data_IF_929403094306
#
_entry.id   IF_929403094306
#
_cell.length_a   1.000
_cell.length_b   1.000
_cell.length_c   1.000
_cell.angle_alpha   90.00
_cell.angle_beta   90.00
_cell.angle_gamma   90.00
#
_symmetry.space_group_name_H-M   'P 1'
#
loop_
_entity.id
_entity.type
_entity.pdbx_description
1 polymer ?
#
# COMPACT_ATOMS: atom_id res chain seq x y z
N UNK A 1 81.52 -35.51 52.79
CA UNK A 1 82.39 -34.70 54.10
C UNK A 1 81.50 -33.19 54.05
N UNK A 2 81.31 -32.90 54.76
CA UNK A 2 81.21 -31.19 55.72
C UNK A 2 79.92 -30.70 55.02
N UNK A 3 78.64 -30.27 55.33
CA UNK A 3 77.88 -29.49 55.80
C UNK A 3 78.32 -27.78 56.08
N UNK A 4 77.65 -27.15 55.36
CA UNK A 4 77.41 -26.10 56.70
C UNK A 4 75.89 -25.59 56.20
N UNK A 5 74.97 -25.34 56.51
CA UNK A 5 73.89 -24.69 56.69
C UNK A 5 73.71 -23.31 56.81
N UNK A 6 72.87 -22.28 56.11
CA UNK A 6 72.74 -21.01 56.47
C UNK A 6 71.61 -20.36 56.83
N UNK A 7 70.96 -20.29 57.71
CA UNK A 7 69.79 -19.56 58.45
C UNK A 7 69.91 -18.31 57.69
N UNK A 8 68.36 -17.75 57.26
CA UNK A 8 68.34 -16.26 56.56
C UNK A 8 66.38 -16.08 56.99
N UNK A 9 66.58 -15.48 57.87
CA UNK A 9 65.27 -15.07 58.31
C UNK A 9 64.27 -14.05 57.08
N UNK A 10 62.51 -14.57 57.12
CA UNK A 10 61.93 -14.24 56.19
C UNK A 10 61.50 -12.73 57.14
N UNK A 11 61.83 -11.89 56.22
CA UNK A 11 60.23 -10.35 57.02
C UNK A 11 59.20 -10.60 55.82
N UNK A 12 58.08 -10.59 56.71
CA UNK A 12 56.47 -10.99 56.06
C UNK A 12 56.41 -9.46 56.00
N UNK A 13 56.10 -9.07 54.36
CA UNK A 13 55.37 -7.63 54.42
C UNK A 13 53.94 -7.98 53.90
N UNK A 14 52.96 -7.48 54.64
CA UNK A 14 51.83 -7.24 53.92
C UNK A 14 51.33 -6.14 53.05
N UNK A 15 51.07 -6.33 52.02
CA UNK A 15 51.07 -5.64 51.05
C UNK A 15 49.27 -5.38 50.84
N UNK A 16 48.74 -4.92 51.39
CA UNK A 16 47.15 -4.49 51.03
C UNK A 16 46.88 -4.15 49.43
N UNK A 17 46.28 -4.93 49.12
CA UNK A 17 45.78 -4.70 47.49
C UNK A 17 44.09 -4.34 47.96
N UNK A 18 44.46 -2.92 47.72
CA UNK A 18 43.07 -2.66 47.29
C UNK A 18 42.29 -3.06 46.18
N UNK A 19 41.88 -3.44 45.88
CA UNK A 19 40.90 -4.45 44.65
C UNK A 19 40.24 -3.32 44.40
N UNK A 20 40.61 -2.09 43.49
CA UNK A 20 39.18 -0.76 42.79
C UNK A 20 38.75 -1.83 42.19
N UNK A 21 37.43 -2.13 42.14
CA UNK A 21 36.45 -2.16 41.12
C UNK A 21 35.81 -1.45 40.16
N UNK A 22 36.49 -1.54 39.13
CA UNK A 22 35.92 -0.91 37.90
C UNK A 22 34.25 -1.79 37.40
N UNK A 23 33.54 -1.11 37.82
CA UNK A 23 32.41 -2.12 37.07
C UNK A 23 31.99 -0.80 35.95
N UNK A 24 33.31 -1.99 34.76
CA UNK A 24 32.43 -1.78 33.35
C UNK A 24 31.39 -2.05 33.13
N UNK A 25 30.47 -1.15 32.86
CA UNK A 25 28.74 -1.36 33.12
C UNK A 25 29.01 -1.80 30.91
N UNK A 26 28.24 -2.84 31.51
CA UNK A 26 28.15 -3.60 29.88
C UNK A 26 27.20 -2.84 29.04
N UNK A 27 27.57 -1.58 28.13
CA UNK A 27 26.75 -1.42 27.47
C UNK A 27 26.10 -1.80 26.41
N UNK A 28 24.81 -2.84 26.92
CA UNK A 28 23.82 -3.45 26.03
C UNK A 28 24.16 -2.72 24.54
N UNK A 29 24.88 -3.23 23.10
CA UNK A 29 24.39 -2.92 22.39
C UNK A 29 23.08 -2.91 22.18
N UNK A 30 22.37 -1.79 21.92
CA UNK A 30 21.41 -1.99 21.10
C UNK A 30 21.27 -2.03 19.81
N UNK A 31 20.80 -3.23 19.83
CA UNK A 31 20.64 -3.99 18.40
C UNK A 31 19.09 -2.86 17.94
N UNK A 32 20.25 -1.99 15.95
CA UNK A 32 18.97 -1.60 15.95
C UNK A 32 17.95 -1.94 15.35
N UNK A 33 16.65 -1.23 16.13
CA UNK A 33 14.90 -1.49 15.75
C UNK A 33 15.64 -1.42 13.87
N UNK A 34 15.24 -2.71 13.79
CA UNK A 34 14.94 -3.14 12.16
C UNK A 34 13.48 -2.32 11.69
N UNK A 35 13.97 -1.50 10.72
CA UNK A 35 13.81 -0.21 9.79
C UNK A 35 11.89 -1.25 9.50
N UNK A 36 11.17 0.04 9.83
CA UNK A 36 9.77 -1.00 9.35
C UNK A 36 9.53 -0.62 8.34
N UNK A 37 9.23 -1.66 7.60
CA UNK A 37 8.81 -1.65 6.22
C UNK A 37 7.44 -0.54 5.95
N UNK A 38 7.18 0.08 5.16
CA UNK A 38 6.13 0.96 4.58
C UNK A 38 5.03 -0.25 4.00
N UNK A 39 4.38 -0.86 4.76
CA UNK A 39 3.26 -1.94 3.93
C UNK A 39 1.93 -1.18 4.65
N UNK A 40 0.85 -0.70 3.20
CA UNK A 40 -0.20 -0.64 3.54
C UNK A 40 -1.26 -1.49 3.26
N UNK A 41 -2.71 -1.44 3.70
CA UNK A 41 -3.49 -1.59 3.54
C UNK A 41 -5.05 -1.37 3.05
N UNK A 42 -5.31 -1.87 1.97
CA UNK A 42 -6.42 -1.78 1.45
C UNK A 42 -7.84 -2.46 2.35
N UNK A 43 -8.95 -1.37 2.89
CA UNK A 43 -9.45 -1.84 3.72
C UNK A 43 -10.57 -2.28 3.57
N UNK A 44 -10.73 -2.57 2.13
CA UNK A 44 -12.14 -3.86 1.86
C UNK A 44 -11.85 -4.99 2.03
N UNK A 45 -10.39 -5.16 2.48
CA UNK A 45 -9.73 -6.74 3.04
C UNK A 45 -10.19 -6.74 4.44
N UNK A 46 -11.30 -5.81 5.58
CA UNK A 46 -11.56 -5.89 6.81
C UNK A 46 -13.17 -5.61 6.78
N UNK A 47 -13.72 -5.37 5.29
CA UNK A 47 -14.71 -4.54 5.33
C UNK A 47 -16.12 -5.41 6.41
N UNK A 48 -15.84 -6.61 6.72
CA UNK A 48 -17.55 -6.75 7.34
C UNK A 48 -16.86 -6.02 9.12
N UNK A 49 -15.47 -6.23 9.61
CA UNK A 49 -15.15 -6.34 10.65
C UNK A 49 -15.36 -4.63 11.12
N UNK A 50 -14.97 -3.86 10.22
CA UNK A 50 -15.49 -2.33 10.06
C UNK A 50 -16.71 -2.12 10.12
N UNK A 51 -17.52 -2.55 9.57
CA UNK A 51 -18.80 -2.30 9.57
C UNK A 51 -19.93 -2.73 11.35
N UNK A 52 -18.80 -4.14 11.76
CA UNK A 52 -19.18 -4.76 13.46
C UNK A 52 -18.66 -3.14 14.24
N UNK A 53 -17.12 -3.38 13.88
CA UNK A 53 -16.49 -2.23 14.46
C UNK A 53 -15.75 -1.74 14.36
N UNK A 54 -15.76 -0.45 13.66
CA UNK A 54 -14.46 0.29 12.95
C UNK A 54 -13.34 0.57 13.99
N UNK A 55 -13.79 1.25 15.28
CA UNK A 55 -12.51 1.26 15.79
C UNK A 55 -11.50 0.94 16.45
N UNK A 56 -11.79 -0.91 16.76
CA UNK A 56 -11.44 -2.10 17.15
C UNK A 56 -11.11 -2.35 15.60
N UNK A 57 -11.36 -2.60 14.63
CA UNK A 57 -10.59 -3.10 14.06
C UNK A 57 -9.37 -2.11 13.13
N UNK A 58 -9.74 -0.93 13.53
CA UNK A 58 -8.74 -0.32 13.02
C UNK A 58 -7.11 -0.19 13.43
N UNK A 59 -7.52 -0.33 15.03
CA UNK A 59 -6.47 -0.48 16.17
C UNK A 59 -5.85 -1.82 16.19
N UNK A 60 -6.48 -3.46 15.42
CA UNK A 60 -6.02 -4.44 14.95
C UNK A 60 -4.76 -4.11 13.88
N UNK A 61 -5.67 -3.52 12.80
CA UNK A 61 -4.92 -3.06 11.51
C UNK A 61 -3.04 -2.57 12.48
N UNK A 62 -3.52 -1.46 13.03
CA UNK A 62 -2.23 -0.98 13.90
C UNK A 62 -1.45 -1.90 13.95
N UNK A 63 -2.06 -2.92 15.02
CA UNK A 63 -1.44 -3.46 15.91
C UNK A 63 -0.41 -4.80 15.16
N UNK A 64 -1.09 -4.91 14.13
CA UNK A 64 -0.32 -6.12 13.12
C UNK A 64 0.53 -5.24 12.26
N UNK A 65 0.89 -3.98 12.06
CA UNK A 65 1.85 -3.11 11.23
C UNK A 65 1.95 -2.64 10.68
N UNK A 66 0.64 -2.79 10.41
CA UNK A 66 0.68 -1.68 9.14
C UNK A 66 0.76 -0.22 9.27
N UNK A 67 1.26 0.31 8.16
CA UNK A 67 2.03 1.85 8.32
C UNK A 67 0.58 2.88 7.85
N UNK A 68 -0.14 2.05 6.99
CA UNK A 68 -1.48 3.22 6.48
C UNK A 68 -2.10 2.27 6.03
N UNK A 69 -3.21 3.18 5.12
CA UNK A 69 -4.71 2.69 4.77
C UNK A 69 -5.20 3.28 3.81
N UNK A 70 -5.82 2.57 2.50
CA UNK A 70 -6.50 2.93 1.15
C UNK A 70 -7.97 2.72 2.13
N UNK A 71 -9.04 3.41 2.02
CA UNK A 71 -10.10 3.16 2.64
C UNK A 71 -11.25 3.04 1.06
N UNK A 72 -12.04 1.93 1.25
CA UNK A 72 -13.08 1.65 0.69
C UNK A 72 -14.43 1.88 1.11
N UNK A 73 -14.78 2.60 1.78
CA UNK A 73 -16.20 3.36 2.21
C UNK A 73 -16.52 4.86 2.04
N UNK A 74 -15.97 5.25 0.94
CA UNK A 74 -16.58 6.81 0.37
C UNK A 74 -18.01 6.48 0.04
N UNK A 75 -18.75 7.28 0.39
CA UNK A 75 -20.03 8.14 0.11
C UNK A 75 -20.30 9.13 0.52
N UNK A 76 -20.95 10.15 -0.51
CA UNK A 76 -21.32 11.20 -0.48
C UNK A 76 -20.59 12.46 0.46
N UNK A 77 -19.02 12.47 0.21
CA UNK A 77 -17.96 13.42 1.04
C UNK A 77 -17.88 12.90 2.33
N UNK A 78 -17.95 11.66 2.98
CA UNK A 78 -17.26 11.11 3.64
C UNK A 78 -16.93 9.70 3.98
N UNK A 79 -16.11 9.11 4.84
CA UNK A 79 -15.48 8.18 4.94
C UNK A 79 -16.11 7.19 6.00
N UNK A 80 -17.09 6.08 5.42
CA UNK A 80 -17.33 5.51 6.81
C UNK A 80 -18.37 5.88 7.71
N UNK A 81 -19.27 6.77 7.25
CA UNK A 81 -19.89 7.50 7.90
C UNK A 81 -19.71 8.77 8.41
N UNK A 82 -18.06 8.69 8.88
CA UNK A 82 -17.48 10.22 9.43
C UNK A 82 -16.88 11.04 8.40
N UNK A 83 -16.95 12.08 8.13
CA UNK A 83 -16.29 13.90 8.62
C UNK A 83 -15.27 13.19 7.96
N UNK A 84 -14.66 13.94 6.64
CA UNK A 84 -13.19 13.52 6.25
C UNK A 84 -11.80 13.72 7.18
N UNK A 85 -11.99 15.05 7.94
CA UNK A 85 -11.51 15.45 9.38
C UNK A 85 -11.48 14.42 10.22
N UNK A 86 -12.34 13.95 10.41
CA UNK A 86 -12.73 12.60 11.58
C UNK A 86 -11.72 12.06 11.30
N UNK A 87 -12.03 10.71 10.38
CA UNK A 87 -11.98 10.10 9.66
C UNK A 87 -10.16 9.87 9.69
N UNK A 88 -9.83 10.88 8.70
CA UNK A 88 -7.95 11.38 8.92
C UNK A 88 -7.35 10.99 10.61
N UNK A 89 -8.25 11.48 11.05
CA UNK A 89 -7.80 11.84 12.38
C UNK A 89 -8.19 10.39 13.20
N UNK A 90 -8.87 9.65 13.06
CA UNK A 90 -8.82 8.21 13.63
C UNK A 90 -7.52 7.46 13.28
N UNK A 91 -7.13 7.31 12.15
CA UNK A 91 -6.36 6.35 11.61
C UNK A 91 -5.38 7.37 12.43
N UNK A 92 -5.12 8.59 12.53
CA UNK A 92 -3.43 8.94 12.86
C UNK A 92 -3.37 8.92 14.66
N UNK A 93 -4.27 9.00 14.83
CA UNK A 93 -4.60 8.51 16.45
C UNK A 93 -4.08 7.03 16.40
N UNK A 94 -4.58 6.37 15.09
CA UNK A 94 -3.96 4.79 15.42
C UNK A 94 -2.97 4.42 15.38
N UNK A 95 -1.92 5.74 14.81
CA UNK A 95 -0.77 5.75 14.51
C UNK A 95 -0.07 4.77 12.45
N UNK A 96 -1.02 5.33 11.79
CA UNK A 96 -1.18 5.52 10.39
C UNK A 96 -1.50 6.29 9.80
N UNK A 97 -1.09 6.13 8.72
CA UNK A 97 -1.53 7.44 7.62
C UNK A 97 -2.60 7.23 6.21
N UNK A 98 -3.46 8.12 6.11
CA UNK A 98 -4.15 7.79 4.92
C UNK A 98 -3.44 8.14 3.56
N UNK A 99 -3.62 7.08 2.96
CA UNK A 99 -2.96 7.00 1.77
C UNK A 99 -3.88 7.90 0.27
N UNK A 100 -5.04 6.51 0.26
CA UNK A 100 -6.27 6.91 -0.91
C UNK A 100 -7.48 6.31 -0.12
N UNK A 101 -8.31 6.38 -1.44
CA UNK A 101 -9.24 5.76 -0.90
C UNK A 101 -10.31 5.47 -2.65
N UNK A 102 -10.93 4.53 -2.70
CA UNK A 102 -11.38 3.90 -3.81
C UNK A 102 -12.68 4.77 -3.83
N UNK A 103 -13.01 5.38 -4.91
CA UNK A 103 -13.86 6.33 -5.04
C UNK A 103 -14.56 6.41 -7.05
N UNK A 104 -15.65 6.41 -7.22
CA UNK A 104 -15.81 6.74 -8.13
C UNK A 104 -17.19 6.96 -8.89
N UNK A 105 -17.43 7.64 -9.98
CA UNK A 105 -18.77 8.37 -10.79
C UNK A 105 -18.60 7.21 -11.98
N UNK A 106 -19.96 6.44 -12.36
CA UNK A 106 -19.26 5.82 -13.72
C UNK A 106 -20.14 6.89 -14.83
N UNK A 107 -19.97 6.64 -16.50
CA UNK A 107 -20.63 7.50 -16.83
C UNK A 107 -21.81 7.07 -17.13
N UNK A 108 -22.91 7.46 -17.71
CA UNK A 108 -24.19 6.86 -18.15
C UNK A 108 -23.92 5.94 -19.32
N UNK A 109 -25.11 4.68 -19.56
CA UNK A 109 -24.90 4.21 -21.04
C UNK A 109 -25.98 4.33 -21.76
N UNK A 110 -26.08 5.43 -22.99
CA UNK A 110 -24.70 5.42 -23.44
C UNK A 110 -23.84 6.74 -22.64
N UNK A 111 -22.44 6.61 -22.94
CA UNK A 111 -22.00 8.03 -22.29
C UNK A 111 -22.48 9.27 -22.77
N UNK A 112 -22.99 9.26 -24.08
CA UNK A 112 -23.63 10.94 -24.14
C UNK A 112 -24.71 11.31 -23.51
N UNK A 113 -25.44 10.12 -22.63
CA UNK A 113 -26.55 10.72 -21.77
C UNK A 113 -25.95 11.09 -20.66
N UNK A 114 -24.68 11.27 -20.69
CA UNK A 114 -24.25 11.62 -18.88
C UNK A 114 -24.69 12.82 -18.45
N UNK A 115 -25.06 13.11 -17.32
CA UNK A 115 -25.93 14.29 -16.80
C UNK A 115 -24.07 15.24 -16.24
N UNK A 116 -23.77 15.94 -16.97
CA UNK A 116 -22.30 16.42 -16.62
C UNK A 116 -22.41 17.15 -15.26
N UNK A 117 -23.43 18.39 -15.47
CA UNK A 117 -23.33 19.15 -14.14
C UNK A 117 -23.71 18.35 -13.00
N UNK A 118 -24.39 17.04 -12.74
CA UNK A 118 -24.29 16.42 -11.57
C UNK A 118 -22.50 15.75 -11.04
N UNK A 119 -22.35 15.05 -12.33
CA UNK A 119 -21.03 14.49 -12.01
C UNK A 119 -20.10 15.22 -11.81
N UNK A 120 -19.86 16.59 -12.49
CA UNK A 120 -19.11 17.12 -11.94
C UNK A 120 -18.65 18.02 -10.20
N UNK A 121 -20.13 18.41 -10.08
CA UNK A 121 -20.43 18.72 -8.97
C UNK A 121 -20.42 17.31 -7.80
N UNK A 122 -20.21 15.78 -8.19
CA UNK A 122 -20.21 14.49 -7.41
C UNK A 122 -18.36 14.77 -7.11
N UNK A 123 -18.02 14.99 -8.61
CA UNK A 123 -16.29 15.17 -8.56
C UNK A 123 -15.69 16.02 -7.60
N UNK A 124 -16.43 17.21 -7.35
CA UNK A 124 -16.42 18.26 -6.48
C UNK A 124 -16.10 18.39 -5.49
N UNK A 125 -17.59 17.50 -5.20
CA UNK A 125 -17.05 16.85 -3.53
C UNK A 125 -16.24 15.91 -2.80
N UNK A 126 -16.18 15.03 -4.09
CA UNK A 126 -15.43 13.64 -3.92
C UNK A 126 -13.99 14.32 -3.68
N UNK A 127 -13.35 14.88 -3.96
CA UNK A 127 -12.09 16.00 -4.60
C UNK A 127 -11.99 16.55 -3.16
N UNK A 128 -12.73 17.40 -2.80
CA UNK A 128 -12.69 17.93 -1.93
C UNK A 128 -12.44 17.26 -0.19
N UNK A 129 -13.24 16.36 -0.24
CA UNK A 129 -13.58 15.21 0.85
C UNK A 129 -12.10 14.74 0.93
N UNK A 130 -11.21 14.24 -0.16
CA UNK A 130 -10.68 13.16 -0.01
C UNK A 130 -9.17 14.29 0.41
N UNK A 131 -8.85 15.29 -0.07
CA UNK A 131 -8.45 16.77 0.27
C UNK A 131 -8.64 17.13 2.01
N UNK A 132 -9.47 17.00 2.39
CA UNK A 132 -9.35 17.49 3.90
C UNK A 132 -9.32 15.95 4.41
N UNK A 133 -9.22 14.67 4.49
CA UNK A 133 -8.95 13.69 4.60
C UNK A 133 -7.58 13.40 4.42
N UNK A 134 -6.59 14.10 3.71
CA UNK A 134 -5.21 14.38 3.79
C UNK A 134 -4.84 13.35 2.83
N UNK A 135 -5.65 12.76 2.17
CA UNK A 135 -5.00 11.77 1.30
C UNK A 135 -4.60 12.30 -0.05
N UNK A 136 -3.03 11.45 -0.26
CA UNK A 136 -2.24 11.34 -2.06
C UNK A 136 -3.03 11.31 -3.40
N UNK A 137 -3.96 10.37 -2.94
CA UNK A 137 -4.71 9.58 -4.37
C UNK A 137 -5.97 9.56 -4.24
N UNK A 138 -6.71 9.79 -5.34
CA UNK A 138 -8.33 8.98 -5.68
C UNK A 138 -8.16 8.05 -6.46
N UNK A 139 -9.06 6.98 -6.21
CA UNK A 139 -8.39 5.69 -6.83
C UNK A 139 -9.78 5.14 -7.27
N UNK A 140 -10.26 5.53 -8.70
CA UNK A 140 -11.79 4.76 -9.54
C UNK A 140 -10.63 3.27 -9.80
N UNK A 141 -12.24 2.35 -9.09
CA UNK A 141 -11.69 1.57 -8.45
C UNK A 141 -12.88 0.52 -9.64
N UNK A 142 -13.90 0.60 -10.77
CA UNK A 142 -14.53 -0.16 -11.14
C UNK A 142 -15.09 0.57 -12.22
N UNK A 143 -15.34 0.72 -13.43
CA UNK A 143 -15.82 0.99 -14.67
C UNK A 143 -17.53 -0.07 -14.95
N UNK A 144 -18.23 0.25 -15.77
CA UNK A 144 -18.86 -0.65 -16.50
C UNK A 144 -18.04 -0.94 -17.61
N UNK A 145 -17.77 -2.40 -17.91
CA UNK A 145 -17.68 -2.98 -19.09
C UNK A 145 -17.60 -2.11 -20.62
N UNK A 146 -16.65 -1.02 -21.27
CA UNK A 146 -17.09 -0.66 -22.32
C UNK A 146 -17.49 -1.15 -23.26
N UNK A 147 -18.79 -1.10 -24.16
CA UNK A 147 -19.39 -1.90 -25.48
C UNK A 147 -18.26 -1.30 -26.78
N UNK A 148 -17.70 -0.27 -26.77
CA UNK A 148 -17.11 -0.01 -28.37
C UNK A 148 -16.00 0.79 -27.58
N UNK A 149 -14.92 0.81 -28.97
CA UNK A 149 -13.96 1.75 -28.25
C UNK A 149 -14.61 3.12 -28.17
N UNK A 150 -15.76 3.86 -28.90
CA UNK A 150 -16.10 5.35 -28.64
C UNK A 150 -16.43 5.17 -26.51
N UNK A 151 -17.03 4.28 -26.30
CA UNK A 151 -17.17 4.21 -24.48
C UNK A 151 -15.98 4.02 -24.18
N UNK A 152 -15.21 3.43 -24.26
CA UNK A 152 -13.95 3.55 -23.88
C UNK A 152 -12.86 4.95 -23.90
N UNK A 153 -13.16 5.24 -25.22
CA UNK A 153 -12.59 6.84 -25.36
C UNK A 153 -13.11 7.70 -24.38
N UNK A 154 -14.88 7.77 -23.92
CA UNK A 154 -15.25 8.63 -23.38
C UNK A 154 -14.89 8.81 -21.76
N UNK A 155 -14.06 7.23 -21.30
CA UNK A 155 -13.82 7.31 -20.27
C UNK A 155 -12.10 7.57 -20.33
N UNK A 156 -11.59 7.51 -21.39
CA UNK A 156 -10.24 8.49 -21.31
C UNK A 156 -10.15 9.49 -20.99
N UNK A 157 -11.20 10.14 -21.57
CA UNK A 157 -11.20 11.59 -21.83
C UNK A 157 -11.67 12.06 -20.65
N UNK A 158 -12.94 11.48 -20.01
CA UNK A 158 -13.32 11.80 -18.57
C UNK A 158 -12.23 11.56 -17.84
N UNK A 159 -11.62 10.73 -17.68
CA UNK A 159 -10.30 10.25 -16.61
C UNK A 159 -9.38 11.32 -16.84
N UNK A 160 -9.08 12.48 -17.89
CA UNK A 160 -8.13 13.06 -18.04
C UNK A 160 -8.30 14.54 -17.50
N UNK A 161 -9.75 14.71 -17.75
CA UNK A 161 -10.54 15.72 -17.14
C UNK A 161 -10.73 15.74 -15.53
N UNK A 162 -11.10 14.50 -14.85
CA UNK A 162 -11.16 14.54 -13.35
C UNK A 162 -9.25 14.32 -12.67
N UNK A 163 -8.74 13.34 -13.40
CA UNK A 163 -7.32 13.85 -13.21
C UNK A 163 -6.88 15.10 -13.02
N UNK A 164 -6.84 16.56 -14.23
CA UNK A 164 -6.48 17.98 -13.84
C UNK A 164 -7.34 18.24 -12.83
N UNK A 165 -8.94 18.28 -12.54
CA UNK A 165 -9.27 18.20 -11.24
C UNK A 165 -8.14 17.88 -9.72
N UNK A 166 -8.33 16.84 -10.34
CA UNK A 166 -7.40 16.44 -8.75
C UNK A 166 -6.09 16.88 -8.41
N UNK A 167 -4.94 17.30 -9.62
CA UNK A 167 -3.99 17.64 -9.54
C UNK A 167 -4.11 19.17 -9.03
N UNK A 168 -5.28 19.96 -9.62
CA UNK A 168 -5.25 21.25 -8.85
C UNK A 168 -5.65 21.21 -7.41
N UNK A 169 -6.25 20.07 -7.11
CA UNK A 169 -6.44 19.94 -5.58
C UNK A 169 -5.31 19.34 -5.09
N UNK A 170 -4.30 19.26 -5.49
CA UNK A 170 -2.64 18.37 -5.07
C UNK A 170 -3.15 17.17 -4.82
N UNK A 171 -3.93 16.86 -5.58
CA UNK A 171 -4.18 14.98 -5.12
C UNK A 171 -3.93 14.47 -6.89
N UNK A 172 -3.70 13.27 -6.97
CA UNK A 172 -3.92 12.52 -8.32
C UNK A 172 -4.60 11.55 -8.39
N UNK A 173 -4.96 11.45 -9.70
CA UNK A 173 -6.12 10.45 -9.96
C UNK A 173 -5.80 9.15 -10.34
N UNK A 174 -5.90 8.24 -9.50
CA UNK A 174 -5.91 6.85 -9.90
C UNK A 174 -6.81 5.65 -10.46
N UNK A 175 -6.04 4.82 -11.67
CA UNK A 175 -7.73 3.65 -12.33
C UNK A 175 -6.77 2.41 -11.83
N UNK A 176 -7.90 1.87 -10.73
CA UNK A 176 -7.40 0.74 -10.10
C UNK A 176 -8.00 -0.79 -11.27
N UNK A 177 -7.67 -1.14 -11.92
CA UNK A 177 -8.17 -2.67 -12.80
C UNK A 177 -8.30 -4.16 -12.12
N UNK A 178 -9.30 -4.31 -12.66
CA UNK A 178 -9.63 -6.29 -12.15
C UNK A 178 -8.84 -6.99 -13.82
N UNK A 179 -9.89 -7.67 -13.68
CA UNK A 179 -9.71 -8.58 -14.87
C UNK A 179 -10.05 -8.29 -16.28
N UNK A 180 -10.92 -7.81 -15.94
CA UNK A 180 -11.92 -7.37 -17.00
C UNK A 180 -10.98 -6.80 -18.34
N UNK A 181 -10.42 -5.32 -17.85
CA UNK A 181 -9.88 -4.71 -18.43
C UNK A 181 -9.06 -5.37 -19.81
N UNK A 182 -8.29 -7.36 -19.03
CA UNK A 182 -7.36 -7.67 -20.03
C UNK A 182 -8.74 -8.03 -21.19
N UNK A 183 -9.45 -7.75 -21.39
CA UNK A 183 -10.34 -8.37 -22.79
C UNK A 183 -10.03 -7.37 -23.87
N UNK A 184 -10.67 -7.57 -24.65
CA UNK A 184 -10.97 -6.98 -26.08
C UNK A 184 -12.53 -6.32 -26.53
N UNK A 185 -12.17 -4.75 -26.63
CA UNK A 185 -13.62 -4.11 -27.17
C UNK A 185 -13.07 -3.56 -28.83
N UNK A 186 -13.93 -4.52 -29.67
CA UNK A 186 -13.40 -4.07 -31.00
C UNK A 186 -11.78 -3.93 -31.47
N UNK A 187 -11.31 -5.42 -30.64
CA UNK A 187 -10.57 -5.75 -31.17
C UNK A 187 -8.89 -4.70 -30.59
N UNK A 188 -9.25 -4.25 -29.78
CA UNK A 188 -8.53 -3.23 -28.80
C UNK A 188 -8.65 -4.24 -27.40
N UNK A 189 -7.16 -4.51 -26.67
CA UNK A 189 -7.28 -4.22 -25.09
C UNK A 189 -8.05 -3.28 -24.48
N UNK A 190 -8.62 -3.29 -23.35
CA UNK A 190 -9.43 -2.15 -22.65
C UNK A 190 -8.43 -1.58 -21.77
N UNK A 191 -7.71 -1.99 -21.16
CA UNK A 191 -6.36 -2.08 -20.30
C UNK A 191 -5.45 -0.80 -21.20
N UNK A 192 -4.41 -1.80 -22.23
CA UNK A 192 -3.75 -0.70 -23.03
C UNK A 192 -4.21 0.19 -23.91
N UNK A 193 -5.54 0.06 -24.20
CA UNK A 193 -5.89 1.44 -24.82
C UNK A 193 -6.12 2.30 -23.71
N UNK A 194 -6.39 1.76 -22.57
CA UNK A 194 -6.82 3.18 -21.33
C UNK A 194 -5.19 3.43 -21.09
N UNK A 195 -4.13 3.15 -20.77
CA UNK A 195 -2.76 3.66 -21.08
C UNK A 195 -2.07 4.13 -21.73
N UNK A 196 -2.96 4.13 -23.24
CA UNK A 196 -2.35 5.02 -24.11
C UNK A 196 -2.78 6.26 -24.49
N UNK A 197 -4.36 6.12 -23.96
CA UNK A 197 -5.12 7.48 -24.30
C UNK A 197 -5.59 8.32 -23.07
N UNK A 198 -5.05 7.55 -21.85
CA UNK A 198 -4.77 8.74 -20.85
C UNK A 198 -3.14 9.42 -20.71
N UNK A 199 -3.73 10.68 -20.20
CA UNK A 199 -2.50 11.70 -19.85
C UNK A 199 -1.90 10.85 -18.69
N UNK A 200 -0.56 10.63 -18.78
CA UNK A 200 0.67 10.23 -17.60
C UNK A 200 1.01 11.27 -16.61
N UNK A 201 0.57 12.64 -17.24
CA UNK A 201 0.81 13.41 -15.34
C UNK A 201 -0.84 13.66 -14.99
N UNK A 202 -1.67 13.17 -15.84
CA UNK A 202 -3.47 13.71 -15.21
C UNK A 202 -3.85 12.01 -14.34
N UNK A 203 -3.25 11.02 -15.01
CA UNK A 203 -3.88 9.37 -14.29
C UNK A 203 -2.76 8.96 -14.63
N UNK A 204 -2.38 8.04 -13.23
CA UNK A 204 -1.72 6.94 -13.04
C UNK A 204 -2.75 5.36 -12.63
N UNK A 205 -1.68 4.73 -13.08
CA UNK A 205 -2.84 3.45 -12.79
C UNK A 205 -2.10 2.57 -11.34
N UNK A 206 -3.17 2.38 -10.54
CA UNK A 206 -2.81 1.34 -9.35
C UNK A 206 -3.06 -0.33 -9.82
N UNK A 207 -2.17 -0.55 -10.36
CA UNK A 207 -2.16 -2.26 -10.66
C UNK A 207 -2.78 -3.27 -9.73
N UNK A 208 -3.45 -4.21 -9.69
CA UNK A 208 -3.46 -4.68 -8.99
C UNK A 208 -2.81 -5.83 -9.92
N UNK A 209 -1.84 -6.76 -9.09
CA UNK A 209 -0.76 -7.41 -9.48
C UNK A 209 -1.88 -8.74 -9.59
N UNK A 210 -2.08 -9.25 -9.17
CA UNK A 210 -2.96 -10.74 -9.11
C UNK A 210 -4.03 -10.53 -10.01
N UNK A 211 -5.05 -9.47 -10.27
CA UNK A 211 -6.08 -9.67 -11.44
C UNK A 211 -5.38 -9.19 -12.73
N UNK A 212 -4.02 -9.15 -12.92
CA UNK A 212 -3.13 -8.79 -14.02
C UNK A 212 -2.51 -10.53 -14.48
N UNK A 213 -2.88 -11.27 -13.62
CA UNK A 213 -2.26 -12.46 -13.55
C UNK A 213 -3.84 -13.06 -14.38
N UNK A 214 -4.49 -13.26 -13.25
CA UNK A 214 -5.85 -13.54 -13.94
C UNK A 214 -6.61 -13.40 -15.18
N UNK A 215 -6.10 -12.36 -15.70
CA UNK A 215 -5.99 -11.32 -17.14
C UNK A 215 -5.52 -12.75 -18.39
N UNK A 216 -4.82 -13.26 -17.24
CA UNK A 216 -3.57 -13.88 -18.16
C UNK A 216 -2.23 -13.45 -18.85
N UNK A 217 -2.28 -12.08 -18.13
CA UNK A 217 -0.99 -11.44 -18.44
C UNK A 217 0.32 -10.91 -17.18
N UNK A 218 1.24 -10.54 -17.44
CA UNK A 218 2.29 -10.49 -16.05
C UNK A 218 2.55 -8.84 -15.88
N UNK A 219 2.70 -8.74 -14.72
CA UNK A 219 3.15 -7.01 -14.18
C UNK A 219 4.19 -7.02 -14.82
N UNK A 220 4.94 -7.49 -14.75
CA UNK A 220 6.42 -7.11 -15.42
C UNK A 220 6.83 -6.37 -16.21
N UNK A 221 5.78 -7.01 -17.54
CA UNK A 221 5.65 -6.57 -19.07
C UNK A 221 5.12 -5.46 -18.82
N UNK A 222 3.72 -5.28 -18.06
CA UNK A 222 3.37 -3.75 -18.09
C UNK A 222 4.16 -2.58 -17.90
N UNK A 223 5.31 -3.05 -16.37
CA UNK A 223 5.94 -2.31 -16.32
C UNK A 223 6.98 -1.69 -17.41
N UNK A 224 7.42 -2.84 -18.35
CA UNK A 224 8.57 -2.70 -19.05
C UNK A 224 8.08 -1.57 -20.50
N UNK A 225 6.57 -1.97 -20.48
CA UNK A 225 6.07 -1.21 -21.87
C UNK A 225 5.43 0.12 -21.44
N UNK A 226 5.25 0.32 -19.98
CA UNK A 226 4.95 1.62 -19.31
C UNK A 226 5.23 2.01 -18.08
N UNK A 227 6.39 2.23 -18.73
CA UNK A 227 7.51 2.90 -17.20
C UNK A 227 7.00 3.60 -16.50
N UNK A 228 6.94 3.85 -14.94
CA UNK A 228 6.63 5.26 -14.29
C UNK A 228 5.29 5.11 -14.38
N UNK A 229 3.73 4.43 -14.71
CA UNK A 229 2.59 4.61 -15.14
C UNK A 229 2.11 4.15 -13.75
N UNK A 230 2.73 3.37 -12.54
CA UNK A 230 2.18 2.46 -11.74
C UNK A 230 2.49 2.87 -10.65
N UNK A 231 1.93 3.97 -9.95
CA UNK A 231 2.09 4.81 -8.50
C UNK A 231 2.32 4.44 -7.76
N UNK A 232 0.75 2.97 -7.64
CA UNK A 232 0.88 2.19 -6.10
C UNK A 232 0.36 1.25 -6.84
N UNK A 233 0.65 0.13 -6.20
CA UNK A 233 0.62 -1.33 -6.42
C UNK A 233 -0.08 -2.09 -5.38
N UNK A 234 -1.27 -2.76 -6.06
CA UNK A 234 -1.79 -3.35 -5.54
C UNK A 234 -1.55 -5.10 -5.09
N UNK A 235 -1.09 -5.10 -3.82
CA UNK A 235 -0.71 -6.77 -3.52
C UNK A 235 -1.41 -7.17 -3.16
N UNK A 236 -1.85 -8.44 -4.15
CA UNK A 236 -2.86 -9.31 -4.50
C UNK A 236 -2.11 -10.44 -4.29
N UNK A 237 -3.31 -11.58 -3.70
CA UNK A 237 -2.93 -12.66 -4.65
C UNK A 237 -4.60 -13.58 -4.37
N UNK A 238 -4.75 -14.54 -4.48
CA UNK A 238 -6.14 -15.29 -4.66
C UNK A 238 -7.09 -15.80 -2.85
N UNK A 239 -5.47 -15.71 -2.60
CA UNK A 239 -5.74 -15.98 -0.89
C UNK A 239 -4.95 -14.85 -0.17
N UNK A 240 -4.45 -15.61 1.65
CA UNK A 240 -3.12 -14.82 1.72
C UNK A 240 -1.92 -14.36 0.94
N UNK A 241 -1.19 -13.24 0.64
CA UNK A 241 0.02 -13.58 0.05
C UNK A 241 1.03 -14.32 -0.44
N UNK A 242 1.24 -15.03 -1.06
CA UNK A 242 2.42 -16.17 -1.06
C UNK A 242 1.94 -17.66 -0.93
N UNK A 243 0.63 -17.57 -0.86
CA UNK A 243 -0.12 -18.72 -0.60
C UNK A 243 -0.63 -19.75 -1.93
N UNK A 244 -1.24 -19.34 -2.76
CA UNK A 244 -1.35 -19.52 -4.19
C UNK A 244 -0.31 -20.00 -5.02
N UNK A 245 0.97 -19.53 -4.99
CA UNK A 245 2.10 -19.84 -5.59
C UNK A 245 1.66 -19.21 -7.12
N UNK A 246 1.01 -18.40 -7.68
CA UNK A 246 0.27 -17.74 -8.70
C UNK A 246 1.26 -16.20 -9.32
N UNK A 247 1.66 -15.48 -7.90
CA UNK A 247 2.60 -14.37 -8.12
C UNK A 247 3.29 -14.26 -8.09
N UNK A 248 4.54 -13.82 -8.62
CA UNK A 248 5.91 -14.03 -8.61
C UNK A 248 5.92 -12.21 -7.55
N UNK A 249 5.94 -11.99 -6.72
CA UNK A 249 6.08 -11.28 -5.75
C UNK A 249 7.53 -10.71 -5.63
N UNK A 250 8.76 -11.32 -6.13
CA UNK A 250 9.83 -11.26 -5.86
C UNK A 250 10.11 -10.82 -7.25
N UNK A 251 9.97 -10.94 -8.29
CA UNK A 251 9.89 -10.36 -9.75
C UNK A 251 9.22 -8.86 -9.56
N UNK A 252 7.62 -8.63 -9.07
CA UNK A 252 7.39 -7.14 -8.77
C UNK A 252 8.18 -6.77 -8.18
N UNK A 253 8.45 -6.71 -6.95
CA UNK A 253 9.30 -6.07 -6.26
C UNK A 253 10.42 -5.35 -6.52
N UNK A 254 11.27 -6.34 -7.75
CA UNK A 254 12.05 -6.05 -7.72
C UNK A 254 12.48 -5.04 -9.19
N UNK A 255 10.95 -5.05 -9.93
CA UNK A 255 10.85 -4.29 -10.93
C UNK A 255 9.72 -2.46 -10.66
N UNK A 256 9.94 -2.84 -9.08
CA UNK A 256 9.57 -1.44 -8.58
C UNK A 256 9.33 -0.10 -9.02
N UNK A 257 10.52 0.12 -9.16
CA UNK A 257 11.41 1.38 -9.76
C UNK A 257 11.04 1.31 -10.46
N UNK A 258 11.03 0.78 -12.38
CA UNK A 258 10.60 0.60 -13.24
C UNK A 258 9.14 1.08 -13.68
N UNK A 259 8.09 0.19 -12.64
CA UNK A 259 6.76 0.80 -12.36
C UNK A 259 6.42 1.74 -12.29
N UNK A 260 7.81 2.97 -11.45
CA UNK A 260 7.42 4.11 -11.06
C UNK A 260 6.24 3.87 -9.57
N UNK A 261 6.51 2.53 -9.41
CA UNK A 261 5.53 2.34 -7.60
C UNK A 261 6.27 3.31 -6.62
N UNK A 262 5.49 3.85 -5.62
CA UNK A 262 6.15 4.59 -4.33
C UNK A 262 5.34 3.76 -3.18
N UNK A 263 4.05 3.43 -3.37
CA UNK A 263 3.50 2.77 -2.34
C UNK A 263 3.05 1.29 -2.73
N UNK A 264 3.13 0.43 -1.56
CA UNK A 264 2.38 -1.15 -2.05
C UNK A 264 0.96 -1.06 -0.78
N UNK A 265 0.23 -1.36 -1.83
CA UNK A 265 -1.25 -2.02 -0.80
C UNK A 265 -1.72 -3.00 -0.72
N UNK A 266 -1.70 -3.75 0.28
CA UNK A 266 -2.31 -5.17 -0.12
C UNK A 266 -3.69 -5.72 0.36
N UNK A 267 -4.25 -6.07 -0.38
CA UNK A 267 -5.52 -6.37 -0.84
C UNK A 267 -5.65 -7.80 -0.55
N UNK A 268 -6.25 -8.67 0.54
CA UNK A 268 -6.59 -9.88 0.98
C UNK A 268 -8.48 -9.96 0.86
N UNK A 269 -9.00 -10.57 -0.08
CA UNK A 269 -10.49 -10.77 -0.25
C UNK A 269 -11.34 -12.24 -0.33
N UNK A 270 -10.37 -13.26 -0.05
CA UNK A 270 -10.30 -14.48 0.44
C UNK A 270 -9.60 -14.86 1.55
N UNK A 271 -9.75 -15.59 2.73
CA UNK A 271 -8.98 -15.94 3.55
C UNK A 271 -9.12 -17.80 3.65
N UNK A 272 -8.21 -18.18 4.39
CA UNK A 272 -7.64 -19.59 4.66
C UNK A 272 -8.80 -19.56 6.05
N UNK A 273 -8.65 -18.70 6.99
CA UNK A 273 -9.17 -18.41 8.52
C UNK A 273 -9.91 -17.28 8.82
N UNK A 274 -9.27 -16.35 9.46
CA UNK A 274 -10.38 -15.30 9.49
C UNK A 274 -9.73 -13.72 8.51
N UNK A 275 -10.31 -12.62 8.38
CA UNK A 275 -9.97 -12.05 7.67
C UNK A 275 -9.02 -10.93 8.70
N UNK A 276 -8.61 -10.83 10.09
CA UNK A 276 -7.56 -10.98 10.91
C UNK A 276 -6.27 -11.71 10.45
N UNK A 277 -6.69 -12.77 10.42
CA UNK A 277 -5.38 -14.00 10.51
C UNK A 277 -4.88 -13.72 8.86
N UNK A 278 -5.87 -13.15 8.11
CA UNK A 278 -5.06 -13.30 6.38
C UNK A 278 -4.35 -11.94 6.65
N UNK A 279 -4.93 -10.94 7.38
CA UNK A 279 -4.04 -9.54 6.48
C UNK A 279 -2.98 -9.80 7.41
N UNK A 280 -2.79 -10.46 8.49
CA UNK A 280 -1.57 -10.34 9.40
C UNK A 280 -0.78 -11.32 8.48
N UNK A 281 -1.20 -12.67 8.17
CA UNK A 281 0.15 -13.27 7.38
C UNK A 281 0.48 -13.10 6.30
N UNK A 282 -0.33 -11.87 5.56
CA UNK A 282 0.02 -11.13 4.10
C UNK A 282 1.03 -10.19 4.38
N UNK A 283 0.77 -9.21 6.00
CA UNK A 283 2.06 -8.90 6.37
C UNK A 283 3.00 -9.36 6.93
N UNK A 284 3.00 -10.48 7.29
CA UNK A 284 3.91 -11.36 7.64
C UNK A 284 5.21 -11.75 6.60
N UNK A 285 4.49 -12.50 5.51
CA UNK A 285 4.93 -12.92 4.48
C UNK A 285 5.74 -10.99 3.52
N UNK A 286 5.44 -9.82 3.48
CA UNK A 286 6.19 -8.57 3.31
C UNK A 286 7.04 -8.88 3.98
N UNK A 287 6.85 -8.37 5.26
CA UNK A 287 7.79 -7.86 6.30
C UNK A 287 8.95 -8.71 6.57
N UNK A 288 8.80 -10.17 6.18
CA UNK A 288 10.11 -10.83 6.48
C UNK A 288 10.44 -11.07 4.91
N UNK A 289 9.82 -10.69 4.29
CA UNK A 289 10.93 -11.17 2.30
C UNK A 289 11.83 -9.81 2.18
N UNK A 290 13.52 -10.36 1.93
CA UNK A 290 14.54 -9.78 1.61
C UNK A 290 14.29 -9.10 0.42
N UNK A 291 13.18 -9.24 -0.47
CA UNK A 291 13.06 -8.35 -1.75
C UNK A 291 12.12 -7.13 -1.56
N UNK A 292 11.56 -7.09 -0.78
CA UNK A 292 10.53 -5.76 0.02
C UNK A 292 11.85 -4.58 0.76
N UNK A 293 11.49 -3.42 -0.15
CA UNK A 293 12.58 -2.27 0.62
C UNK A 293 11.74 -1.66 1.71
N UNK A 294 12.42 -1.04 2.68
CA UNK A 294 11.83 -0.59 3.71
C UNK A 294 10.53 0.91 3.26
N UNK A 295 11.03 1.49 2.05
CA UNK A 295 10.54 2.51 1.65
C UNK A 295 10.88 2.34 -0.20
N UNK A 296 9.37 2.67 -0.50
CA UNK A 296 9.63 3.08 -2.11
C UNK A 296 10.18 5.07 -2.56
N UNK A 297 9.42 5.23 -1.67
CA UNK A 297 9.73 6.80 -1.76
C UNK A 297 11.14 7.42 -2.36
N UNK A 298 11.45 8.52 -3.23
CA UNK A 298 12.58 8.86 -3.51
C UNK A 298 12.52 10.07 -2.74
#
# INVERSE_FOLDING_TARGET
MKKHSILLSTVLLCSLFLFSGCNQGQKKEEVPAEAKKEIYLQLYSVRDDIKADYAGTIAKVAEIGYTGVEAAGYNDGQFYGMAPADFRKSIEDAGMEVLSSHAGRPLAEPAADTNWEETWAWWDTAIQAHKDAGMKYLVVAWIPTPKTLADLQAYCDYFNQVGEKCNAAGLRLGYHNHNFEFTEVEGEMIYDYMLNNTDPAKVFFQMDVYWVGEGGKNPVDYFNNYPGRFEVLHIKDELELGKSGKVDFESIYNNAELAGAKYMVVEVERYTGTPFEGIKESYDFLNNAAFVKESYLK
#
